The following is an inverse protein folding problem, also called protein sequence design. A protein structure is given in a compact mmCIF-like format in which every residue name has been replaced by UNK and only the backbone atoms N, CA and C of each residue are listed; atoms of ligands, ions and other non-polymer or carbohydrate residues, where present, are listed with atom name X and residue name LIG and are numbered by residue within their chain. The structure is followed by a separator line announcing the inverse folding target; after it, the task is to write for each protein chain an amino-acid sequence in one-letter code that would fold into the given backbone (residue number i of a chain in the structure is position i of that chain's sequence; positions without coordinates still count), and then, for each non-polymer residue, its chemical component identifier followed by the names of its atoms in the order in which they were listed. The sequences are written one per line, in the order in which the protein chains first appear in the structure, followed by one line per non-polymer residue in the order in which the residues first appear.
data_IF_698411070516
#
_entry.id   IF_698411070516
#
_cell.length_a   1.000
_cell.length_b   1.000
_cell.length_c   1.000
_cell.angle_alpha   90.00
_cell.angle_beta   90.00
_cell.angle_gamma   90.00
#
_symmetry.space_group_name_H-M   'P 1'
#
loop_
_entity.id
_entity.type
_entity.pdbx_description
1 polymer ?
#
# COMPACT_ATOMS: atom_id res chain seq x y z
N UNK A 1 4.28 -9.43 16.52
CA UNK A 1 3.57 -8.29 16.61
C UNK A 1 2.76 -7.84 15.64
N UNK A 2 1.54 -7.50 15.40
CA UNK A 2 0.65 -7.66 13.97
C UNK A 2 0.12 -6.42 14.46
N UNK A 3 0.51 -5.43 13.27
CA UNK A 3 0.12 -4.22 12.43
C UNK A 3 -0.90 -4.02 11.45
N UNK A 4 -2.07 -3.22 11.72
CA UNK A 4 -3.20 -2.79 10.94
C UNK A 4 -3.10 -1.67 10.39
N UNK A 5 -3.45 -2.01 8.93
CA UNK A 5 -3.15 -0.50 8.37
C UNK A 5 -4.60 -0.22 7.49
N UNK A 6 -5.05 1.01 8.21
CA UNK A 6 -6.04 1.61 7.86
C UNK A 6 -6.21 2.73 6.35
N UNK A 7 -6.78 1.97 5.15
CA UNK A 7 -6.87 2.72 4.02
C UNK A 7 -8.22 3.74 4.10
N UNK A 8 -7.93 5.20 3.94
CA UNK A 8 -8.93 6.14 3.58
C UNK A 8 -9.70 5.99 2.20
N UNK A 9 -10.83 6.40 2.07
CA UNK A 9 -11.30 6.62 0.92
C UNK A 9 -11.17 6.93 -0.46
N UNK A 10 -11.41 6.10 -1.79
CA UNK A 10 -10.86 6.55 -3.03
C UNK A 10 -9.38 5.96 -3.24
N UNK A 11 -8.59 5.35 -2.06
CA UNK A 11 -7.07 4.83 -2.16
C UNK A 11 -7.21 3.75 -2.87
N UNK A 12 -7.87 2.52 -3.73
CA UNK A 12 -8.55 1.84 -4.14
C UNK A 12 -8.41 2.14 -6.10
N UNK A 13 -8.38 3.76 -6.27
CA UNK A 13 -8.37 4.20 -7.69
C UNK A 13 -6.54 4.85 -7.45
N UNK A 14 -5.32 4.43 -6.91
CA UNK A 14 -4.06 4.59 -6.78
C UNK A 14 -3.71 3.94 -7.70
N UNK A 15 -2.93 4.53 -8.92
CA UNK A 15 -2.41 3.72 -10.21
C UNK A 15 -3.12 4.09 -11.54
N UNK A 16 -4.42 4.09 -11.56
CA UNK A 16 -5.52 4.56 -12.37
C UNK A 16 -5.46 6.28 -12.63
N UNK A 17 -5.58 6.71 -11.50
CA UNK A 17 -6.63 7.79 -10.98
C UNK A 17 -5.17 9.41 -11.21
N UNK A 18 -5.59 9.59 -12.17
CA UNK A 18 -4.68 11.13 -12.61
C UNK A 18 -3.36 10.50 -12.49
N UNK A 19 -2.26 9.47 -13.08
CA UNK A 19 -1.22 9.24 -12.91
C UNK A 19 -0.14 9.97 -12.94
N UNK A 20 0.17 11.29 -13.19
CA UNK A 20 0.70 12.00 -13.84
C UNK A 20 1.01 12.85 -12.37
N UNK A 21 -0.19 12.97 -11.21
CA UNK A 21 -0.29 13.64 -10.16
C UNK A 21 0.02 12.71 -9.08
N UNK A 22 -0.61 11.66 -8.94
CA UNK A 22 -0.89 10.30 -7.60
C UNK A 22 -0.31 8.99 -8.18
N UNK A 23 1.06 8.99 -9.33
CA UNK A 23 1.61 8.20 -9.65
C UNK A 23 1.52 7.00 -10.25
N UNK A 24 1.92 5.79 -10.73
CA UNK A 24 1.02 5.04 -11.24
C UNK A 24 1.05 3.66 -10.13
N UNK A 25 1.63 3.63 -9.29
CA UNK A 25 1.30 2.94 -8.06
C UNK A 25 0.04 2.12 -7.97
N UNK A 26 -0.18 1.30 -7.78
CA UNK A 26 -1.47 0.94 -7.32
C UNK A 26 -1.49 0.84 -5.35
N UNK A 27 -2.66 0.77 -5.10
CA UNK A 27 -2.83 0.03 -3.85
C UNK A 27 -2.28 -1.40 -3.17
N UNK A 28 -2.60 -2.00 -4.45
CA UNK A 28 -2.35 -3.54 -4.28
C UNK A 28 -0.62 -3.26 -4.16
N UNK A 29 0.35 -2.84 -4.76
CA UNK A 29 1.19 -2.89 -5.04
C UNK A 29 2.14 -2.33 -3.58
N UNK A 30 1.30 -1.30 -2.96
CA UNK A 30 1.81 -0.77 -1.80
C UNK A 30 1.25 -1.53 -0.78
N UNK A 31 0.69 -2.32 -0.89
CA UNK A 31 0.16 -3.32 0.44
C UNK A 31 1.46 -4.50 0.28
N UNK A 32 1.54 -4.94 -0.89
CA UNK A 32 2.30 -5.74 -1.29
C UNK A 32 4.17 -5.33 -0.77
N UNK A 33 4.45 -4.32 -1.05
CA UNK A 33 6.00 -3.80 -0.53
C UNK A 33 5.68 -3.37 0.97
N UNK A 34 4.57 -3.21 2.02
CA UNK A 34 4.55 -3.09 2.91
C UNK A 34 4.63 -4.61 3.77
N UNK A 35 4.01 -5.89 3.15
CA UNK A 35 4.15 -7.28 3.67
C UNK A 35 5.42 -7.23 3.39
N UNK A 36 6.20 -7.19 2.72
CA UNK A 36 7.89 -7.65 2.54
C UNK A 36 8.46 -6.66 3.61
N UNK A 37 8.41 -5.47 3.89
CA UNK A 37 8.90 -4.97 4.26
C UNK A 37 9.10 -5.23 5.70
N UNK A 38 7.64 -5.34 6.45
CA UNK A 38 7.41 -5.54 7.61
C UNK A 38 7.68 -7.67 8.14
N UNK A 39 7.68 -7.91 7.15
CA UNK A 39 8.31 -9.23 7.02
C UNK A 39 10.01 -9.64 7.13
N UNK A 40 10.87 -8.52 6.42
CA UNK A 40 12.05 -8.77 7.00
C UNK A 40 12.47 -8.23 8.30
N UNK A 41 11.25 -7.19 8.67
CA UNK A 41 11.84 -7.16 10.43
C UNK A 41 10.90 -8.12 11.33
N UNK A 42 10.32 -9.08 11.17
CA UNK A 42 9.99 -9.32 12.20
C UNK A 42 8.15 -9.59 12.55
N UNK A 43 7.69 -8.44 11.63
CA UNK A 43 6.14 -7.81 12.01
C UNK A 43 5.74 -8.82 10.72
N UNK A 44 4.14 -8.64 11.25
CA UNK A 44 2.99 -9.08 10.22
C UNK A 44 2.13 -7.50 10.08
N UNK A 45 1.54 -7.50 8.42
CA UNK A 45 0.25 -6.64 8.63
C UNK A 45 -0.47 -7.18 7.87
#
# INVERSE_FOLDING_TARGET
MNILVIHGPNLNLLGTREPDVYGVVSLEQINQSLREYAAKRGFSI
#
